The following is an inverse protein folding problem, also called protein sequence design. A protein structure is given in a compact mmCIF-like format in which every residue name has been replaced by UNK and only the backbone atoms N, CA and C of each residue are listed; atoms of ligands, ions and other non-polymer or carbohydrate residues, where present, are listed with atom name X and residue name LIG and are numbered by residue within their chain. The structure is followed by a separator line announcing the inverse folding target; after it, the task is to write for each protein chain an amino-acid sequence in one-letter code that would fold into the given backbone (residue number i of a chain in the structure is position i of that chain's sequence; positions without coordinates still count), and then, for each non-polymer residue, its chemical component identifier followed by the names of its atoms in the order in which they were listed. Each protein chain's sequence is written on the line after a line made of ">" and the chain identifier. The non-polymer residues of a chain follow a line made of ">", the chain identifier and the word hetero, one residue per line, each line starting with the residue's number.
data_IF_902422287005
#
_entry.id   IF_902422287005
#
_cell.length_a   1.000
_cell.length_b   1.000
_cell.length_c   1.000
_cell.angle_alpha   90.00
_cell.angle_beta   90.00
_cell.angle_gamma   90.00
#
_symmetry.space_group_name_H-M   'P 1'
#
loop_
_entity.id
_entity.type
_entity.pdbx_description
1 polymer ?
#
# COMPACT_ATOMS: atom_id res chain seq x y z
N UNK A 1 66.12 36.17 -13.97
CA UNK A 1 66.19 34.87 -13.78
C UNK A 1 66.06 34.32 -12.61
N UNK A 2 64.52 34.21 -12.19
CA UNK A 2 64.34 34.06 -11.01
C UNK A 2 62.92 32.79 -10.76
N UNK A 3 63.48 31.88 -9.82
CA UNK A 3 62.01 31.03 -9.43
C UNK A 3 61.51 29.98 -10.06
N UNK A 4 62.01 28.58 -10.23
CA UNK A 4 61.73 27.26 -10.45
C UNK A 4 60.55 27.14 -9.31
N UNK A 5 59.53 26.18 -9.19
CA UNK A 5 58.92 24.80 -8.52
C UNK A 5 58.51 25.27 -7.87
N UNK A 6 57.34 25.52 -8.25
CA UNK A 6 55.93 25.33 -7.11
C UNK A 6 55.30 23.84 -7.05
N UNK A 7 55.44 22.78 -6.08
CA UNK A 7 55.25 21.77 -5.60
C UNK A 7 53.92 21.70 -5.36
N UNK A 8 52.88 20.95 -6.55
CA UNK A 8 51.38 20.77 -6.31
C UNK A 8 51.36 19.33 -5.20
N UNK A 9 51.18 19.58 -3.97
CA UNK A 9 50.88 18.77 -3.29
C UNK A 9 49.27 17.98 -4.26
N UNK A 10 49.36 17.12 -4.81
CA UNK A 10 48.28 15.94 -4.97
C UNK A 10 48.08 15.38 -3.79
N UNK A 11 46.92 15.23 -2.92
CA UNK A 11 45.86 15.11 -2.21
C UNK A 11 45.20 14.19 -2.68
N UNK A 12 45.98 12.83 -2.52
CA UNK A 12 45.27 11.47 -2.80
C UNK A 12 43.86 11.51 -1.99
N UNK A 13 42.89 11.73 -2.86
CA UNK A 13 41.27 11.63 -2.35
C UNK A 13 41.27 10.16 -1.74
N UNK A 14 40.85 9.72 -0.86
CA UNK A 14 40.59 8.58 -0.19
C UNK A 14 39.46 8.00 -0.80
N UNK A 15 39.20 6.63 -1.39
CA UNK A 15 38.32 5.69 -1.80
C UNK A 15 37.68 5.04 -0.88
N UNK A 16 36.50 5.87 -0.10
CA UNK A 16 35.87 5.40 1.17
C UNK A 16 34.03 5.92 0.00
N UNK A 17 33.41 4.52 -0.49
CA UNK A 17 31.85 5.22 -0.30
C UNK A 17 31.32 3.99 -1.55
N UNK A 18 31.78 3.35 -2.26
CA UNK A 18 30.96 2.52 -3.37
C UNK A 18 29.76 1.75 -2.48
N UNK A 19 30.82 0.51 -1.22
CA UNK A 19 29.98 -0.62 -0.59
C UNK A 19 28.70 0.17 0.11
N UNK A 20 29.39 1.09 0.77
CA UNK A 20 28.44 1.55 1.94
C UNK A 20 27.38 2.21 1.35
N UNK A 21 26.95 3.09 0.66
CA UNK A 21 25.90 3.54 -0.35
C UNK A 21 25.63 2.35 -1.28
N UNK A 22 25.63 1.67 -1.36
CA UNK A 22 25.04 -0.06 -2.27
C UNK A 22 24.43 -0.95 -1.22
N UNK A 23 24.99 -0.70 0.54
CA UNK A 23 24.11 -1.36 1.18
C UNK A 23 23.08 -0.99 1.16
N UNK A 24 22.98 0.16 1.78
CA UNK A 24 21.76 1.06 2.19
C UNK A 24 20.94 0.68 1.29
N UNK A 25 21.06 1.24 -0.12
CA UNK A 25 20.49 1.07 -1.33
C UNK A 25 19.78 -0.42 -1.18
N UNK A 26 20.42 -1.54 -0.86
CA UNK A 26 20.15 -3.16 -1.08
C UNK A 26 19.09 -3.21 0.17
N UNK A 27 19.24 -2.50 1.43
CA UNK A 27 18.21 -2.49 2.57
C UNK A 27 17.02 -1.89 2.22
N UNK A 28 16.69 -0.71 1.62
CA UNK A 28 15.87 0.03 0.71
C UNK A 28 15.05 -0.83 0.06
N UNK A 29 15.65 -1.20 -0.92
CA UNK A 29 15.00 -1.99 -1.86
C UNK A 29 14.05 -3.55 -1.25
N UNK A 30 15.05 -4.06 -0.18
CA UNK A 30 14.44 -5.18 0.29
C UNK A 30 13.32 -4.84 1.44
N UNK A 31 13.23 -3.65 1.59
CA UNK A 31 12.19 -3.44 2.71
C UNK A 31 11.20 -3.26 1.78
N UNK A 32 11.41 -2.43 0.32
CA UNK A 32 10.33 -1.98 -0.15
C UNK A 32 9.49 -3.26 -0.90
N UNK A 33 10.32 -4.41 -1.36
CA UNK A 33 9.48 -5.67 -1.77
C UNK A 33 8.93 -6.51 -0.69
N UNK A 34 9.48 -6.69 0.68
CA UNK A 34 9.10 -7.00 1.83
C UNK A 34 7.51 -6.42 1.93
N UNK A 35 7.62 -4.80 1.97
CA UNK A 35 6.50 -4.04 2.21
C UNK A 35 5.21 -3.88 0.94
N UNK A 36 5.45 -4.50 -0.14
CA UNK A 36 4.83 -5.06 -1.01
C UNK A 36 3.84 -5.97 -0.94
N UNK A 37 4.38 -6.94 -0.21
CA UNK A 37 4.32 -7.95 -0.31
C UNK A 37 2.98 -8.18 0.68
N UNK A 38 3.48 -7.82 1.62
CA UNK A 38 2.44 -7.31 2.99
C UNK A 38 1.52 -6.79 2.61
N UNK A 39 1.83 -5.71 1.76
CA UNK A 39 0.12 -4.41 1.41
C UNK A 39 -0.49 -5.55 0.20
N UNK A 40 0.46 -6.07 -0.50
CA UNK A 40 -0.44 -7.13 -1.69
C UNK A 40 -1.50 -8.46 -0.44
N UNK A 41 -0.36 -8.99 0.41
CA UNK A 41 -1.65 -9.49 1.11
C UNK A 41 -2.92 -9.04 2.15
N UNK A 42 -1.94 -8.08 2.20
CA UNK A 42 -3.19 -7.08 2.97
C UNK A 42 -5.03 -7.24 2.51
N UNK A 43 -4.17 -6.29 0.99
CA UNK A 43 -5.79 -6.10 0.02
C UNK A 43 -6.26 -8.04 -0.49
N UNK A 44 -5.61 -8.92 -0.62
CA UNK A 44 -6.07 -10.09 -0.94
C UNK A 44 -6.29 -11.01 -0.06
N UNK A 45 -6.21 -10.22 1.51
CA UNK A 45 -7.20 -11.11 2.67
C UNK A 45 -8.72 -9.69 2.80
N UNK A 46 -8.62 -8.54 2.11
CA UNK A 46 -10.01 -8.31 2.30
C UNK A 46 -10.76 -8.89 1.25
N UNK A 47 -10.24 -8.99 0.04
CA UNK A 47 -11.05 -9.52 -1.32
C UNK A 47 -11.22 -10.68 -0.84
N UNK A 48 -10.66 -11.81 -0.41
CA UNK A 48 -10.73 -12.84 0.20
C UNK A 48 -12.11 -13.54 1.39
N UNK A 49 -12.17 -12.00 2.13
CA UNK A 49 -12.83 -12.14 3.14
C UNK A 49 -14.16 -11.81 2.99
N UNK A 50 -14.58 -10.57 1.76
CA UNK A 50 -16.14 -10.07 1.22
C UNK A 50 -16.36 -10.92 0.46
N UNK A 51 -15.39 -12.15 -0.42
CA UNK A 51 -16.07 -13.27 -1.30
C UNK A 51 -16.25 -14.74 -0.28
N UNK A 52 -15.99 -14.33 1.20
CA UNK A 52 -16.41 -15.22 1.78
C UNK A 52 -15.52 -16.28 2.00
N UNK A 53 -14.75 -16.12 1.39
CA UNK A 53 -13.62 -17.81 1.31
C UNK A 53 -12.88 -17.10 2.72
N UNK A 54 -12.31 -16.03 3.03
CA UNK A 54 -11.61 -15.72 4.20
C UNK A 54 -12.98 -15.77 5.74
N UNK A 55 -12.62 -17.16 5.83
CA UNK A 55 -13.50 -15.88 7.27
C UNK A 55 -13.20 -15.20 8.59
N UNK A 56 -14.37 -14.45 8.85
CA UNK A 56 -13.86 -13.72 9.94
C UNK A 56 -14.03 -13.79 11.59
N UNK A 57 -13.21 -14.32 12.13
CA UNK A 57 -13.25 -14.95 13.65
C UNK A 57 -13.36 -14.50 14.49
N UNK A 58 -12.33 -12.81 14.76
CA UNK A 58 -12.69 -12.45 15.68
C UNK A 58 -10.75 -12.53 16.56
N UNK A 59 -10.29 -13.65 15.39
CA UNK A 59 -9.23 -14.03 15.92
C UNK A 59 -8.61 -13.95 17.21
N UNK A 60 -7.62 -14.27 18.28
CA UNK A 60 -7.42 -14.69 19.37
C UNK A 60 -8.56 -13.94 20.48
N UNK A 61 -9.02 -12.26 20.23
CA UNK A 61 -9.62 -11.49 20.69
C UNK A 61 -11.48 -12.00 21.26
N UNK A 62 -11.76 -11.72 21.91
CA UNK A 62 -13.23 -12.18 22.14
C UNK A 62 -14.06 -11.00 22.90
N UNK A 63 -14.51 -10.02 22.27
CA UNK A 63 -15.82 -8.89 22.93
C UNK A 63 -16.81 -9.23 22.77
N UNK A 64 -17.48 -9.42 23.86
CA UNK A 64 -19.13 -9.69 24.48
C UNK A 64 -19.61 -8.42 24.35
N UNK A 65 -21.29 -8.12 23.81
CA UNK A 65 -21.86 -7.63 23.62
C UNK A 65 -22.12 -6.99 21.78
N UNK A 66 -23.55 -6.84 21.04
CA UNK A 66 -23.03 -6.15 20.21
C UNK A 66 -22.60 -5.09 19.51
N UNK A 67 -22.44 -4.05 21.08
CA UNK A 67 -22.57 -2.60 20.98
C UNK A 67 -20.93 -2.83 20.84
N UNK A 68 -20.03 -3.50 21.84
CA UNK A 68 -18.76 -3.58 21.74
C UNK A 68 -17.83 -4.40 21.08
N UNK A 69 -18.53 -5.42 19.99
CA UNK A 69 -17.72 -5.57 19.16
C UNK A 69 -18.41 -4.56 18.00
N UNK A 70 -19.28 -3.84 17.85
CA UNK A 70 -19.55 -2.95 16.90
C UNK A 70 -18.05 -1.68 17.36
N UNK A 71 -17.97 -1.26 18.30
CA UNK A 71 -16.97 0.05 18.68
C UNK A 71 -16.18 -0.60 18.30
N UNK A 72 -15.29 -1.90 18.46
CA UNK A 72 -14.20 -2.38 18.26
C UNK A 72 -14.17 -2.59 16.70
N UNK A 73 -15.10 -2.88 15.72
CA UNK A 73 -14.90 -2.87 14.67
C UNK A 73 -14.21 -1.77 14.14
N UNK A 74 -15.35 -0.59 14.66
CA UNK A 74 -15.46 0.84 13.70
C UNK A 74 -14.20 1.22 14.65
N UNK A 75 -13.37 1.08 15.79
CA UNK A 75 -12.56 1.32 15.97
C UNK A 75 -10.41 1.34 14.74
N UNK A 76 -11.17 -0.50 14.53
CA UNK A 76 -10.34 -1.50 13.77
C UNK A 76 -10.26 -0.25 11.91
N UNK A 77 -11.69 0.13 11.46
CA UNK A 77 -12.09 0.97 10.37
C UNK A 77 -11.05 1.93 10.28
N UNK A 78 -11.37 3.02 11.83
CA UNK A 78 -10.93 4.41 11.96
C UNK A 78 -9.65 4.14 11.98
N UNK A 79 -8.92 3.05 12.91
CA UNK A 79 -7.17 2.89 12.59
C UNK A 79 -6.54 2.94 11.26
N UNK A 80 -7.54 2.35 10.76
CA UNK A 80 -6.61 2.12 9.41
C UNK A 80 -7.15 3.38 8.38
N UNK A 81 -8.40 4.00 8.60
CA UNK A 81 -8.95 5.09 7.65
C UNK A 81 -7.60 6.57 7.86
N UNK A 82 -7.78 6.72 8.85
CA UNK A 82 -6.84 7.40 9.73
C UNK A 82 -5.81 7.48 9.26
N UNK A 83 -4.94 6.50 9.37
CA UNK A 83 -3.42 6.22 8.68
C UNK A 83 -3.59 6.28 7.75
N UNK A 84 -4.69 5.83 6.39
CA UNK A 84 -4.49 5.96 5.38
C UNK A 84 -4.54 7.46 4.77
N UNK A 85 -5.62 8.07 5.86
CA UNK A 85 -5.49 9.79 4.98
C UNK A 85 -4.51 10.35 6.22
N UNK A 86 -4.41 10.46 6.77
CA UNK A 86 -2.98 11.15 6.96
C UNK A 86 -1.80 10.75 6.26
N UNK A 87 -1.23 9.94 5.96
CA UNK A 87 0.00 9.53 5.39
C UNK A 87 -0.23 9.59 4.32
N UNK A 88 -1.51 9.58 3.44
CA UNK A 88 -1.79 10.35 1.92
C UNK A 88 -1.90 12.05 1.57
N UNK A 89 -1.62 12.70 2.87
CA UNK A 89 -1.62 14.46 2.76
C UNK A 89 0.21 14.33 2.52
N UNK A 90 0.17 15.72 1.79
CA UNK A 90 1.25 16.34 1.39
C UNK A 90 2.43 16.90 2.59
N UNK A 91 1.66 17.25 3.83
CA UNK A 91 2.72 18.08 4.48
C UNK A 91 3.24 16.34 5.61
N UNK A 92 2.93 15.52 5.70
CA UNK A 92 2.82 14.49 6.46
C UNK A 92 4.12 13.84 5.58
N UNK A 93 3.72 13.73 3.91
CA UNK A 93 5.24 12.99 3.30
C UNK A 93 6.20 14.20 3.02
N UNK A 94 6.26 15.72 3.07
CA UNK A 94 7.78 16.64 3.71
C UNK A 94 7.67 15.94 5.10
N UNK A 95 7.18 16.07 6.08
CA UNK A 95 7.92 15.88 6.87
C UNK A 95 8.57 14.67 7.04
N UNK A 96 7.85 13.19 6.90
CA UNK A 96 8.35 11.75 7.09
C UNK A 96 9.47 11.69 6.29
N UNK A 97 9.34 12.43 4.88
CA UNK A 97 11.15 11.55 3.72
C UNK A 97 12.17 12.51 4.60
N UNK A 98 11.98 13.51 6.02
CA UNK A 98 13.28 13.72 6.60
C UNK A 98 13.69 13.13 7.53
N UNK A 99 12.98 12.02 8.19
CA UNK A 99 12.96 10.94 9.28
C UNK A 99 13.45 9.82 8.11
N UNK A 100 12.52 9.06 6.60
CA UNK A 100 13.20 7.94 6.44
C UNK A 100 13.36 8.58 4.88
N UNK A 101 14.73 7.57 3.92
CA UNK A 101 14.43 7.87 2.98
C UNK A 101 13.49 7.80 1.96
N UNK A 102 13.72 8.82 0.93
CA UNK A 102 12.84 9.23 0.46
C UNK A 102 12.07 8.25 -0.41
N UNK A 103 12.93 7.54 -1.11
CA UNK A 103 12.38 5.75 -1.80
C UNK A 103 11.50 5.14 -1.07
N UNK A 104 11.50 5.05 0.11
CA UNK A 104 10.68 3.88 1.06
C UNK A 104 9.80 4.86 1.64
N UNK A 105 9.49 6.49 1.66
CA UNK A 105 8.22 6.58 1.58
C UNK A 105 6.60 6.19 1.20
N UNK A 106 6.83 5.76 -0.07
CA UNK A 106 5.67 5.09 -0.78
C UNK A 106 5.35 3.42 -0.17
N UNK A 107 6.57 2.91 -0.03
CA UNK A 107 6.60 1.09 0.84
C UNK A 107 6.19 1.52 2.06
N UNK A 108 6.23 2.44 2.94
CA UNK A 108 5.96 2.56 4.04
C UNK A 108 4.65 2.81 4.65
N UNK A 109 4.33 3.63 3.52
CA UNK A 109 2.59 3.84 3.27
C UNK A 109 1.98 2.58 3.34
N UNK A 110 2.38 1.65 2.18
CA UNK A 110 2.04 0.34 1.73
C UNK A 110 1.74 -0.93 2.55
N UNK A 111 3.30 -0.84 3.48
CA UNK A 111 3.51 -1.77 4.74
C UNK A 111 2.19 -1.35 6.07
N UNK A 112 2.24 -0.36 6.05
CA UNK A 112 1.21 0.34 7.38
C UNK A 112 0.03 -0.24 6.40
N UNK A 113 -0.54 0.26 5.52
CA UNK A 113 -1.93 -0.23 5.09
C UNK A 113 -2.27 -1.76 5.08
N UNK A 114 -0.96 -2.28 4.77
CA UNK A 114 -1.25 -3.63 4.22
C UNK A 114 -1.11 -4.35 5.88
N UNK A 115 -0.77 -3.90 6.48
CA UNK A 115 -0.57 -4.66 8.65
C UNK A 115 -1.85 -4.11 8.94
N UNK A 116 -2.35 -3.01 8.79
CA UNK A 116 -3.68 -2.59 9.14
C UNK A 116 -4.91 -2.98 8.80
N UNK A 117 -4.52 -3.23 7.84
CA UNK A 117 -6.02 -3.66 6.78
C UNK A 117 -5.98 -5.78 6.94
N UNK A 118 -4.60 -6.25 7.37
CA UNK A 118 -4.14 -7.50 7.89
C UNK A 118 -5.23 -7.81 9.52
N UNK A 119 -4.51 -6.87 10.21
CA UNK A 119 -5.09 -6.86 11.24
C UNK A 119 -6.81 -6.61 11.48
N UNK A 120 -7.03 -6.05 10.71
CA UNK A 120 -8.55 -5.41 10.36
C UNK A 120 -9.90 -6.59 10.43
N UNK A 121 -9.35 -7.33 9.48
CA UNK A 121 -9.55 -8.71 9.23
C UNK A 121 -9.38 -9.87 9.84
N UNK A 122 -7.98 -10.07 10.86
CA UNK A 122 -7.73 -10.83 11.65
C UNK A 122 -8.67 -10.84 13.02
N UNK A 123 -8.44 -9.62 13.34
CA UNK A 123 -9.71 -8.82 14.71
C UNK A 123 -11.04 -8.52 14.43
N UNK A 124 -11.53 -9.28 13.37
CA UNK A 124 -13.27 -8.03 13.21
C UNK A 124 -13.59 -9.37 13.90
N UNK A 125 -14.54 -8.46 14.61
CA UNK A 125 -15.65 -9.12 15.60
C UNK A 125 -17.16 -9.33 14.79
N UNK A 126 -17.23 -10.49 14.41
CA UNK A 126 -18.84 -10.98 13.84
C UNK A 126 -19.67 -10.74 14.83
N UNK A 127 -20.85 -9.59 14.32
CA UNK A 127 -21.58 -9.35 14.30
C UNK A 127 -23.47 -10.66 14.25
N UNK A 128 -23.67 -10.52 15.12
CA UNK A 128 -25.20 -12.06 15.36
C UNK A 128 -25.85 -11.12 14.09
N UNK A 129 -27.13 -11.79 13.48
CA UNK A 129 -28.47 -11.41 12.94
C UNK A 129 -27.71 -10.99 11.47
N UNK A 130 -28.47 -10.50 10.54
CA UNK A 130 -28.82 -10.13 8.90
C UNK A 130 -29.34 -9.01 9.15
N UNK A 131 -28.60 -8.17 8.34
CA UNK A 131 -29.80 -6.73 8.12
C UNK A 131 -30.24 -6.98 6.80
N UNK A 132 -30.27 -7.76 5.92
CA UNK A 132 -31.24 -7.68 4.46
C UNK A 132 -30.66 -9.34 4.25
N UNK A 133 -31.34 -10.40 3.78
CA UNK A 133 -31.26 -11.43 2.96
C UNK A 133 -31.83 -11.75 1.65
N UNK A 134 -31.22 -12.43 0.79
CA UNK A 134 -31.56 -12.88 -0.27
C UNK A 134 -31.51 -14.59 -0.91
N UNK A 135 -33.22 -14.64 -0.90
CA UNK A 135 -33.10 -16.12 -0.65
C UNK A 135 -33.16 -16.68 -1.96
N UNK A 136 -33.45 -15.76 -3.06
CA UNK A 136 -32.83 -16.67 -4.63
C UNK A 136 -31.71 -16.66 -5.03
N UNK A 137 -31.02 -17.92 -5.15
CA UNK A 137 -29.67 -18.32 -5.65
C UNK A 137 -29.53 -17.52 -6.70
N UNK A 138 -30.14 -17.16 -7.24
CA UNK A 138 -29.88 -16.02 -8.41
C UNK A 138 -28.96 -14.85 -8.32
N UNK A 139 -30.25 -14.55 -7.39
CA UNK A 139 -29.76 -13.10 -7.09
C UNK A 139 -28.66 -12.90 -6.04
N UNK A 140 -28.25 -14.09 -5.35
CA UNK A 140 -26.64 -14.24 -4.54
C UNK A 140 -25.48 -14.28 -5.58
N UNK A 141 -25.84 -15.24 -6.56
CA UNK A 141 -24.69 -15.59 -7.36
C UNK A 141 -24.38 -13.98 -7.84
N UNK A 142 -25.43 -12.99 -8.59
CA UNK A 142 -25.32 -12.03 -9.10
C UNK A 142 -24.69 -11.02 -7.98
N UNK A 143 -24.99 -10.74 -6.65
CA UNK A 143 -24.01 -10.41 -5.93
C UNK A 143 -22.86 -10.83 -5.74
N UNK A 144 -22.29 -12.17 -5.75
CA UNK A 144 -21.22 -12.45 -5.49
C UNK A 144 -20.39 -12.31 -6.98
N UNK A 145 -20.83 -12.17 -8.10
CA UNK A 145 -20.74 -11.79 -9.56
C UNK A 145 -20.32 -10.80 -9.35
N UNK A 146 -21.10 -9.94 -8.82
CA UNK A 146 -20.58 -8.06 -8.77
C UNK A 146 -19.52 -7.68 -8.27
N UNK A 147 -19.18 -8.34 -6.35
CA UNK A 147 -18.58 -8.48 -5.50
C UNK A 147 -16.85 -8.68 -6.70
N UNK A 148 -16.73 -10.01 -7.02
CA UNK A 148 -15.86 -10.37 -8.05
C UNK A 148 -15.51 -9.40 -9.33
N UNK A 149 -16.65 -9.04 -9.44
CA UNK A 149 -16.61 -8.16 -10.32
C UNK A 149 -15.74 -7.10 -10.29
N UNK A 150 -16.20 -6.51 -9.17
CA UNK A 150 -15.64 -5.14 -8.28
C UNK A 150 -13.94 -5.28 -8.05
N UNK A 151 -14.07 -6.16 -7.72
CA UNK A 151 -12.01 -6.23 -7.20
C UNK A 151 -11.09 -6.51 -8.93
N UNK A 152 -11.93 -7.17 -9.29
CA UNK A 152 -11.41 -7.56 -10.89
C UNK A 152 -11.25 -5.87 -11.24
N UNK A 153 -11.99 -5.24 -11.62
CA UNK A 153 -12.04 -3.75 -11.80
C UNK A 153 -11.25 -3.11 -11.35
N UNK A 154 -11.08 -3.26 -10.05
CA UNK A 154 -9.64 -2.15 -9.25
C UNK A 154 -8.73 -2.89 -9.01
N UNK A 155 -8.59 -4.14 -9.34
CA UNK A 155 -6.65 -4.56 -9.87
C UNK A 155 -6.54 -4.55 -11.29
N UNK A 156 -7.55 -4.84 -12.23
CA UNK A 156 -6.83 -3.73 -13.72
C UNK A 156 -6.87 -2.79 -13.93
N UNK A 157 -7.70 -1.62 -13.10
CA UNK A 157 -7.41 -0.45 -12.88
C UNK A 157 -6.12 0.04 -12.27
N UNK A 158 -5.44 -0.66 -11.28
CA UNK A 158 -4.29 -0.39 -10.56
C UNK A 158 -3.12 -0.60 -11.79
N UNK A 159 -3.81 -1.88 -12.81
CA UNK A 159 -2.26 -2.00 -13.29
C UNK A 159 -2.21 -0.85 -14.37
N UNK A 160 -3.15 -0.39 -15.03
CA UNK A 160 -3.68 0.94 -15.68
C UNK A 160 -2.97 1.97 -15.17
N UNK A 161 -2.75 2.35 -14.29
CA UNK A 161 -2.05 3.69 -14.16
C UNK A 161 -0.64 3.43 -13.98
N UNK A 162 0.15 2.34 -13.60
CA UNK A 162 1.57 1.65 -13.37
C UNK A 162 0.99 1.57 -11.78
N UNK A 163 0.81 -0.08 -11.27
CA UNK A 163 0.90 -0.11 -9.73
C UNK A 163 2.08 -0.66 -9.32
N UNK A 164 2.87 -0.81 -10.12
CA UNK A 164 4.22 -0.71 -9.57
C UNK A 164 4.70 0.62 -8.60
N UNK A 165 4.46 1.11 -9.58
CA UNK A 165 4.74 3.19 -9.13
C UNK A 165 3.41 3.17 -8.07
N UNK A 166 2.44 2.74 -7.90
CA UNK A 166 1.42 2.84 -6.78
C UNK A 166 1.61 2.12 -5.65
N UNK A 167 2.49 1.17 -5.83
CA UNK A 167 2.79 0.26 -4.55
C UNK A 167 4.69 0.43 -4.02
N UNK A 168 4.70 1.65 -4.32
CA UNK A 168 6.41 1.76 -3.54
C UNK A 168 7.56 0.83 -4.42
N UNK A 169 7.39 -0.14 -5.21
CA UNK A 169 8.38 -1.05 -6.03
C UNK A 169 9.62 0.01 -7.05
N UNK A 170 8.93 1.02 -7.77
CA UNK A 170 9.67 1.56 -8.50
C UNK A 170 10.65 2.48 -7.93
N UNK A 171 10.25 2.81 -6.71
CA UNK A 171 11.02 4.05 -5.89
C UNK A 171 11.84 3.85 -5.85
N UNK A 172 11.84 2.43 -5.17
CA UNK A 172 12.46 1.62 -4.20
C UNK A 172 13.92 0.83 -5.19
N UNK A 173 13.44 0.62 -6.48
CA UNK A 173 13.97 0.55 -7.51
C UNK A 173 14.90 1.10 -8.38
N UNK A 174 14.58 2.15 -8.82
CA UNK A 174 15.14 3.56 -8.63
C UNK A 174 16.53 3.73 -7.87
N UNK A 175 16.07 3.64 -6.28
CA UNK A 175 16.97 4.04 -5.33
C UNK A 175 18.20 2.98 -5.42
N UNK A 176 17.68 1.47 -5.86
CA UNK A 176 19.14 0.86 -6.13
C UNK A 176 20.14 1.21 -7.45
N UNK A 177 18.71 1.62 -8.19
CA UNK A 177 20.12 1.77 -9.56
C UNK A 177 20.81 2.78 -9.42
N UNK A 178 20.22 4.48 -8.44
CA UNK A 178 21.07 5.38 -7.94
C UNK A 178 20.50 6.25 -8.85
N UNK A 179 19.49 6.00 -9.60
CA UNK A 179 18.55 7.23 -10.42
C UNK A 179 17.72 8.03 -9.51
N UNK A 180 17.23 9.21 -10.15
CA UNK A 180 16.53 9.72 -9.36
C UNK A 180 14.82 9.49 -9.83
N UNK A 181 14.10 9.85 -8.96
CA UNK A 181 12.49 9.26 -8.70
C UNK A 181 11.74 10.21 -9.62
N UNK A 182 11.08 10.42 -11.03
CA UNK A 182 10.56 11.42 -11.62
C UNK A 182 9.41 11.83 -10.71
N UNK A 183 8.42 12.91 -10.78
CA UNK A 183 7.09 13.15 -10.77
C UNK A 183 6.17 11.67 -11.02
N UNK A 184 5.39 11.30 -10.29
CA UNK A 184 4.05 10.36 -11.18
C UNK A 184 3.72 11.01 -12.24
N UNK A 185 3.91 10.77 -13.16
CA UNK A 185 2.70 10.91 -15.04
C UNK A 185 1.63 10.35 -14.72
N UNK A 186 0.42 10.80 -14.29
CA UNK A 186 -1.05 10.22 -14.39
C UNK A 186 -1.23 9.55 -16.28
N UNK A 187 -0.80 8.53 -16.81
CA UNK A 187 -1.20 7.66 -17.81
C UNK A 187 -2.72 7.71 -17.85
N UNK A 188 -3.89 8.31 -18.43
CA UNK A 188 -4.90 8.34 -18.66
C UNK A 188 -4.78 7.37 -19.98
N UNK A 189 -5.16 5.75 -19.31
CA UNK A 189 -5.44 5.06 -20.74
C UNK A 189 -6.08 3.87 -19.85
N UNK A 190 -6.64 2.67 -21.03
CA UNK A 190 -8.08 2.13 -20.90
C UNK A 190 -9.15 2.70 -19.85
N UNK A 191 -9.37 2.19 -19.00
CA UNK A 191 -10.48 2.83 -18.12
C UNK A 191 -10.85 3.94 -17.33
N UNK A 192 -9.58 4.45 -17.73
CA UNK A 192 -9.74 6.10 -17.21
C UNK A 192 -10.34 6.46 -17.81
N UNK A 193 -10.22 6.50 -19.33
CA UNK A 193 -11.18 7.44 -20.76
C UNK A 193 -12.65 7.50 -20.33
N UNK A 194 -13.40 6.40 -19.51
CA UNK A 194 -14.40 6.47 -18.90
C UNK A 194 -15.02 6.73 -17.40
N UNK A 195 -14.17 5.92 -16.80
CA UNK A 195 -14.23 6.38 -15.31
C UNK A 195 -12.87 7.22 -15.15
N UNK A 196 -13.77 8.58 -13.80
CA UNK A 196 -12.73 9.31 -13.36
C UNK A 196 -11.96 8.57 -12.10
N UNK A 197 -12.41 7.95 -11.50
CA UNK A 197 -11.88 7.19 -10.53
C UNK A 197 -12.17 5.39 -10.20
N UNK A 198 -11.58 4.81 -11.24
CA UNK A 198 -11.97 3.48 -11.31
C UNK A 198 -11.18 2.52 -10.43
N UNK A 199 -10.48 2.73 -9.42
CA UNK A 199 -9.87 2.51 -8.68
C UNK A 199 -11.25 2.29 -7.48
N UNK A 200 -11.23 3.60 -7.12
CA UNK A 200 -12.65 3.61 -5.85
C UNK A 200 -13.63 3.31 -6.27
N UNK A 201 -14.40 3.30 -7.62
CA UNK A 201 -15.17 2.36 -8.60
C UNK A 201 -15.60 1.20 -8.11
N UNK A 202 -14.13 0.05 -8.33
CA UNK A 202 -14.04 -0.72 -8.24
C UNK A 202 -13.93 -1.26 -7.04
N UNK A 203 -13.35 -0.73 -5.39
CA UNK A 203 -13.28 -0.90 -4.15
C UNK A 203 -14.96 -0.93 -3.80
N UNK A 204 -16.00 -0.10 -4.30
CA UNK A 204 -17.06 0.51 -3.80
C UNK A 204 -18.00 -1.01 -4.13
N UNK A 205 -17.68 -1.77 -5.57
CA UNK A 205 -18.14 -2.43 -6.02
C UNK A 205 -17.93 -3.54 -5.52
N UNK A 206 -16.90 -3.98 -5.17
CA UNK A 206 -15.73 -5.11 -4.25
C UNK A 206 -16.54 -5.46 -2.85
N UNK A 207 -16.92 -4.06 -2.20
CA UNK A 207 -17.17 -4.08 -0.52
C UNK A 207 -18.76 -4.21 -0.42
N UNK A 208 -19.49 -4.20 -1.34
CA UNK A 208 -20.81 -4.25 -1.69
C UNK A 208 -21.27 -5.88 -2.41
#
# INVERSE_FOLDING_TARGET
>A
MNEMTSTQHLTAARPTSSSSHLFGRLAVFSYGMASYAIGVAGLLALILATLGVLPLSGGPVHIEGVAGRLAFDVALVALFGIQHAIMARPAFKRWWTTVIPKAAERATFVLLSGLLMANAIWLWQPLDGALWTVESQAGRWLLLGGCAFGWAYMLTASFAIDHFELFGVKQVWRNLRGLDTPEPKLAQRLMYRFDRHPLMTGVVLGLW
#
